data_IF_611989363142
#
_entry.id   IF_611989363142
#
_cell.length_a   1.000
_cell.length_b   1.000
_cell.length_c   1.000
_cell.angle_alpha   90.00
_cell.angle_beta   90.00
_cell.angle_gamma   90.00
#
_symmetry.space_group_name_H-M   'P 1'
#
loop_
_entity.id
_entity.type
_entity.pdbx_description
1 polymer ?
#
# COMPACT_ATOMS: atom_id res chain seq x y z
N UNK A 1 5.05 -26.60 28.38
CA UNK A 1 6.15 -26.37 27.27
C UNK A 1 6.79 -27.89 27.24
N UNK A 2 6.60 -28.23 26.16
CA UNK A 2 7.38 -29.39 25.61
C UNK A 2 8.65 -28.99 25.51
N UNK A 3 9.63 -29.56 25.62
CA UNK A 3 10.84 -29.91 26.05
C UNK A 3 11.60 -29.68 24.09
N UNK A 4 11.99 -28.32 23.84
CA UNK A 4 12.53 -28.24 22.33
C UNK A 4 14.06 -29.16 22.65
N UNK A 5 14.59 -29.37 23.91
CA UNK A 5 15.71 -30.03 24.00
C UNK A 5 15.59 -31.28 23.80
N UNK A 6 14.36 -31.78 23.88
CA UNK A 6 13.78 -34.02 23.51
C UNK A 6 13.96 -33.50 21.81
N UNK A 7 13.78 -32.61 21.05
CA UNK A 7 13.74 -33.04 19.41
C UNK A 7 15.03 -32.79 18.65
N UNK A 8 15.33 -32.38 19.60
CA UNK A 8 17.74 -32.41 19.03
C UNK A 8 18.66 -33.92 19.31
N UNK A 9 17.83 -34.74 20.40
CA UNK A 9 18.58 -35.98 20.89
C UNK A 9 18.43 -37.38 19.63
N UNK A 10 18.75 -36.71 19.03
CA UNK A 10 18.48 -37.63 17.19
C UNK A 10 20.19 -37.78 17.09
N UNK A 11 20.65 -38.82 17.97
CA UNK A 11 21.95 -39.43 17.45
C UNK A 11 23.03 -38.26 16.74
N UNK A 12 23.96 -38.15 17.96
CA UNK A 12 25.22 -37.72 17.55
C UNK A 12 26.02 -39.18 17.16
N UNK A 13 26.31 -39.53 16.10
CA UNK A 13 27.11 -40.77 15.79
C UNK A 13 28.27 -40.27 15.50
N UNK A 14 29.67 -40.42 16.31
CA UNK A 14 30.65 -40.60 16.49
C UNK A 14 31.41 -40.78 15.36
N UNK A 15 31.73 -40.36 14.28
CA UNK A 15 32.89 -40.97 13.23
C UNK A 15 34.31 -40.74 13.65
N UNK A 16 35.37 -41.79 13.38
CA UNK A 16 36.23 -42.05 13.99
C UNK A 16 37.50 -40.93 12.51
N UNK A 17 36.94 -40.06 12.24
CA UNK A 17 37.70 -39.33 11.17
C UNK A 17 37.05 -37.79 11.42
N UNK A 18 37.60 -36.60 11.83
CA UNK A 18 37.31 -35.25 11.94
C UNK A 18 36.17 -34.45 11.11
N UNK A 19 35.36 -35.15 10.81
CA UNK A 19 33.68 -34.26 10.59
C UNK A 19 32.70 -35.01 11.24
N UNK A 20 32.21 -33.47 12.05
CA UNK A 20 31.07 -34.14 12.63
C UNK A 20 29.88 -33.89 11.60
N UNK A 21 28.75 -34.56 11.95
CA UNK A 21 27.80 -35.08 10.93
C UNK A 21 26.62 -34.70 11.77
N UNK A 22 25.47 -33.41 11.30
CA UNK A 22 24.30 -33.49 12.00
C UNK A 22 23.23 -33.28 10.68
N UNK A 23 21.82 -34.19 11.11
CA UNK A 23 20.77 -34.69 10.69
C UNK A 23 19.86 -33.95 11.32
N UNK A 24 18.99 -32.60 10.26
CA UNK A 24 17.85 -32.29 10.57
C UNK A 24 16.75 -33.07 10.26
N UNK A 25 15.70 -32.95 10.82
CA UNK A 25 14.22 -33.20 11.44
C UNK A 25 13.18 -33.78 9.21
N UNK A 26 14.19 -32.92 8.43
CA UNK A 26 14.13 -32.93 6.89
C UNK A 26 15.22 -33.59 6.56
N UNK A 27 16.15 -34.65 7.22
CA UNK A 27 17.00 -35.77 6.33
C UNK A 27 18.13 -34.53 5.76
N UNK A 28 18.16 -33.51 5.89
CA UNK A 28 19.40 -32.64 5.41
C UNK A 28 20.47 -32.97 6.15
N UNK A 29 21.76 -32.97 5.32
CA UNK A 29 23.27 -33.76 6.19
C UNK A 29 23.84 -32.53 6.31
N UNK A 30 24.22 -31.93 7.02
CA UNK A 30 25.58 -30.53 7.41
C UNK A 30 26.92 -31.22 8.01
N UNK A 31 28.05 -30.78 7.33
CA UNK A 31 29.16 -31.07 7.65
C UNK A 31 29.80 -29.78 7.71
N UNK A 32 30.53 -29.76 8.93
CA UNK A 32 31.25 -28.92 9.73
C UNK A 32 32.77 -29.18 10.15
N UNK A 33 33.56 -28.95 9.90
CA UNK A 33 35.49 -28.76 9.79
C UNK A 33 35.81 -28.39 11.63
N UNK A 34 34.87 -27.65 12.37
CA UNK A 34 35.27 -26.71 13.52
C UNK A 34 34.40 -27.30 14.84
N UNK A 35 34.13 -27.55 15.76
CA UNK A 35 33.45 -27.33 16.96
C UNK A 35 33.17 -26.12 17.39
N UNK A 36 33.66 -25.03 17.06
CA UNK A 36 33.58 -23.83 17.14
C UNK A 36 32.52 -23.00 16.33
N UNK A 37 32.94 -23.37 15.11
CA UNK A 37 31.86 -22.68 13.67
C UNK A 37 30.58 -23.50 14.21
N UNK A 38 30.31 -24.39 14.96
CA UNK A 38 29.38 -25.41 14.81
C UNK A 38 28.79 -24.87 16.12
N UNK A 39 28.91 -24.51 17.43
CA UNK A 39 28.51 -23.43 18.64
C UNK A 39 28.17 -22.23 17.88
N UNK A 40 29.21 -21.63 17.65
CA UNK A 40 28.78 -19.75 16.68
C UNK A 40 27.41 -20.14 15.70
N UNK A 41 27.47 -20.46 14.91
CA UNK A 41 25.87 -21.48 13.97
C UNK A 41 24.72 -21.51 14.87
N UNK A 42 24.88 -22.88 15.78
CA UNK A 42 23.73 -23.20 16.94
C UNK A 42 23.67 -22.17 17.73
N UNK A 43 24.28 -21.06 17.82
CA UNK A 43 23.96 -19.89 18.95
C UNK A 43 23.06 -18.97 17.85
N UNK A 44 23.35 -18.62 16.34
CA UNK A 44 22.63 -17.81 15.75
C UNK A 44 21.18 -18.01 15.90
N UNK A 45 21.68 -20.10 15.25
CA UNK A 45 19.98 -20.75 15.12
C UNK A 45 19.27 -20.44 16.48
N UNK A 46 19.86 -20.55 17.68
CA UNK A 46 19.07 -20.11 18.79
C UNK A 46 18.74 -19.25 18.94
N UNK A 47 19.17 -17.86 18.47
CA UNK A 47 19.29 -16.40 18.80
C UNK A 47 18.00 -16.28 17.68
N UNK A 48 17.84 -16.44 16.41
CA UNK A 48 16.73 -16.88 15.41
C UNK A 48 15.55 -17.05 15.81
N UNK A 49 15.39 -18.60 16.22
CA UNK A 49 14.50 -19.37 16.67
C UNK A 49 13.88 -18.29 18.01
N UNK A 50 14.54 -17.83 19.11
CA UNK A 50 14.19 -16.91 19.94
C UNK A 50 13.62 -15.69 19.62
N UNK A 51 13.72 -14.43 18.14
CA UNK A 51 13.61 -13.61 17.87
C UNK A 51 12.50 -14.10 17.42
N UNK A 52 11.97 -15.32 16.23
CA UNK A 52 11.22 -15.52 15.92
C UNK A 52 9.80 -15.86 16.91
N UNK A 53 10.73 -16.43 17.70
CA UNK A 53 9.01 -16.78 19.04
C UNK A 53 8.27 -15.63 19.60
N UNK A 54 9.09 -14.70 19.66
CA UNK A 54 8.97 -13.29 20.46
C UNK A 54 8.53 -12.39 19.60
N UNK A 55 8.57 -12.55 17.93
CA UNK A 55 7.98 -11.81 17.12
C UNK A 55 6.77 -12.23 16.85
N UNK A 56 6.70 -13.44 17.00
CA UNK A 56 5.11 -13.90 16.61
C UNK A 56 4.34 -14.00 17.94
N UNK A 57 4.91 -13.93 19.39
CA UNK A 57 3.85 -13.10 20.14
C UNK A 57 3.57 -12.00 20.24
N UNK A 58 4.68 -10.76 19.38
CA UNK A 58 4.29 -9.42 20.15
C UNK A 58 3.34 -9.67 18.09
N UNK A 59 3.33 -10.08 17.52
CA UNK A 59 1.98 -9.58 16.51
C UNK A 59 0.87 -10.12 17.00
N UNK A 60 0.74 -11.29 18.11
CA UNK A 60 -0.01 -12.03 18.40
C UNK A 60 -0.95 -11.02 19.42
N UNK A 61 -0.34 -9.91 20.17
CA UNK A 61 -0.54 -9.01 20.91
C UNK A 61 -1.02 -8.13 19.71
N UNK A 62 -0.66 -7.63 19.10
CA UNK A 62 -0.94 -6.54 18.30
C UNK A 62 -2.08 -6.70 17.37
N UNK A 63 -2.36 -7.89 17.17
CA UNK A 63 -3.95 -8.68 16.47
C UNK A 63 -4.89 -9.10 17.87
N UNK A 64 -4.65 -9.11 18.88
CA UNK A 64 -5.29 -9.21 20.03
C UNK A 64 -6.11 -8.05 20.35
N UNK A 65 -7.86 -7.81 20.40
CA UNK A 65 -8.18 -6.40 20.85
C UNK A 65 -7.96 -6.07 22.12
N UNK A 66 -7.91 -7.26 22.68
CA UNK A 66 -6.97 -6.93 24.51
C UNK A 66 -5.88 -6.14 24.88
N UNK A 67 -5.21 -6.69 24.44
CA UNK A 67 -3.69 -6.64 24.30
C UNK A 67 -3.64 -4.63 23.70
N UNK A 68 -4.44 -4.33 22.55
CA UNK A 68 -4.49 -3.27 21.63
C UNK A 68 -4.84 -2.27 22.65
N UNK A 69 -5.75 -2.78 23.35
CA UNK A 69 -6.64 -1.67 24.75
C UNK A 69 -5.41 -1.58 25.54
N UNK A 70 -5.15 -2.80 26.08
CA UNK A 70 -4.17 -1.97 27.40
C UNK A 70 -2.82 -1.22 26.84
N UNK A 71 -2.45 -1.53 25.47
CA UNK A 71 -1.55 -0.87 25.13
C UNK A 71 -1.59 1.08 25.22
N UNK A 72 -2.76 1.15 24.28
CA UNK A 72 -3.17 2.11 24.30
C UNK A 72 -3.59 2.78 25.46
N UNK A 73 -4.25 2.30 26.15
CA UNK A 73 -4.37 2.51 27.70
C UNK A 73 -3.31 2.85 28.69
N UNK A 74 -2.12 2.80 28.41
CA UNK A 74 -0.77 2.85 28.85
C UNK A 74 -0.12 4.19 28.45
N UNK A 75 -0.94 4.20 27.01
CA UNK A 75 0.10 5.82 26.63
C UNK A 75 -1.52 6.79 26.52
N UNK A 76 -2.36 6.79 26.87
CA UNK A 76 -3.36 7.87 27.68
C UNK A 76 -3.73 7.87 26.59
N UNK A 77 -4.27 6.79 25.11
CA UNK A 77 -4.70 7.44 23.56
C UNK A 77 -6.08 7.02 24.13
N UNK A 78 -7.13 7.92 22.89
CA UNK A 78 -8.14 7.71 22.64
C UNK A 78 -8.35 7.81 21.67
N UNK A 79 -9.19 7.44 20.62
CA UNK A 79 -9.58 7.28 19.38
C UNK A 79 -9.61 8.60 18.90
N UNK A 80 -9.67 8.98 17.44
CA UNK A 80 -9.91 10.33 17.11
C UNK A 80 -11.02 9.76 16.09
N UNK A 81 -12.14 10.10 15.71
CA UNK A 81 -13.52 9.87 15.15
C UNK A 81 -12.89 10.66 14.02
N UNK A 82 -12.39 11.89 14.10
CA UNK A 82 -12.16 13.46 12.78
C UNK A 82 -10.90 12.75 12.04
N UNK A 83 -9.92 11.35 12.68
CA UNK A 83 -8.93 10.95 11.76
C UNK A 83 -9.36 9.68 11.34
N UNK A 84 -10.34 9.34 11.26
CA UNK A 84 -10.85 7.83 10.53
C UNK A 84 -10.14 7.03 11.42
N UNK A 85 -9.74 6.77 12.21
CA UNK A 85 -8.62 5.36 13.18
C UNK A 85 -9.50 4.29 13.51
N UNK A 86 -9.28 3.55 12.77
CA UNK A 86 -9.76 2.04 12.70
C UNK A 86 -8.19 1.47 12.79
N UNK A 87 -7.82 0.40 13.35
CA UNK A 87 -6.98 -0.15 13.80
C UNK A 87 -6.74 -1.91 13.17
N UNK A 88 -6.70 -2.18 12.34
CA UNK A 88 -6.40 -3.70 12.07
C UNK A 88 -5.81 -4.68 13.07
N UNK A 89 -6.91 -5.39 13.37
CA UNK A 89 -6.69 -6.56 14.39
C UNK A 89 -6.82 -8.12 14.28
N UNK A 90 -7.14 -8.21 12.62
CA UNK A 90 -6.71 -9.36 11.98
C UNK A 90 -5.44 -9.70 11.64
N UNK A 91 -4.94 -10.50 12.13
CA UNK A 91 -3.50 -11.49 12.09
C UNK A 91 -2.73 -11.84 11.28
N UNK A 92 -3.81 -11.89 9.46
CA UNK A 92 -3.72 -12.37 8.22
C UNK A 92 -3.37 -11.16 7.26
N UNK A 93 -4.36 -10.12 7.47
CA UNK A 93 -4.47 -8.92 6.47
C UNK A 93 -3.11 -8.34 7.04
N UNK A 94 -1.59 -8.15 7.72
CA UNK A 94 -1.37 -7.30 7.74
C UNK A 94 0.13 -8.29 6.78
N UNK A 95 0.58 -9.31 7.26
CA UNK A 95 1.54 -10.12 6.15
C UNK A 95 0.81 -10.46 4.68
N UNK A 96 0.09 -10.69 4.42
CA UNK A 96 -1.04 -10.50 3.23
C UNK A 96 -0.38 -9.55 2.60
N UNK A 97 -0.89 -7.95 3.18
CA UNK A 97 -0.72 -7.15 2.23
C UNK A 97 1.27 -6.88 2.24
N UNK A 98 2.10 -7.25 3.16
CA UNK A 98 3.34 -7.51 3.46
C UNK A 98 3.87 -8.05 1.73
N UNK A 99 3.47 -9.24 1.63
CA UNK A 99 3.69 -10.19 0.81
C UNK A 99 3.29 -9.84 -0.43
N UNK A 100 2.25 -9.14 -0.93
CA UNK A 100 1.34 -8.45 -1.83
C UNK A 100 2.28 -7.26 -2.85
N UNK A 101 2.65 -6.62 -1.53
CA UNK A 101 2.99 -5.36 -1.87
C UNK A 101 4.48 -5.63 -2.84
N UNK A 102 5.35 -6.49 -3.20
CA UNK A 102 6.45 -6.75 -3.03
C UNK A 102 7.84 -6.52 -2.53
N UNK A 103 7.23 -5.94 -1.47
CA UNK A 103 8.90 -6.08 -0.88
C UNK A 103 9.50 -7.42 -0.66
N UNK A 104 11.07 -6.92 -0.72
CA UNK A 104 12.33 -7.47 -0.36
C UNK A 104 13.12 -7.19 -0.21
N UNK A 105 14.88 -7.75 -0.35
CA UNK A 105 16.20 -7.02 -0.22
C UNK A 105 16.08 -6.40 -0.84
N UNK A 106 16.67 -5.01 -0.90
CA UNK A 106 16.42 -3.92 -1.46
C UNK A 106 15.42 -3.03 -2.02
N UNK A 107 14.84 -3.64 -1.46
CA UNK A 107 13.14 -2.28 -1.25
C UNK A 107 13.05 -1.84 -0.01
N UNK A 108 13.00 -0.46 0.00
CA UNK A 108 12.40 0.42 0.46
C UNK A 108 10.97 0.59 0.19
N UNK A 109 10.03 0.86 1.40
CA UNK A 109 8.48 0.73 1.43
C UNK A 109 8.47 2.37 2.18
N UNK A 110 7.96 3.33 1.36
CA UNK A 110 6.76 4.07 2.17
C UNK A 110 5.53 3.68 2.81
N UNK A 111 4.86 3.80 3.95
CA UNK A 111 3.98 3.32 4.36
C UNK A 111 3.19 4.68 5.01
N UNK A 112 1.34 5.18 4.58
CA UNK A 112 1.42 5.90 5.21
C UNK A 112 0.01 5.70 6.42
N UNK A 113 0.28 6.54 7.14
CA UNK A 113 -0.97 6.14 8.70
C UNK A 113 -0.64 5.17 9.09
N UNK A 114 0.53 4.16 9.55
CA UNK A 114 0.97 3.47 10.53
C UNK A 114 0.34 3.09 11.39
N UNK A 115 -0.39 4.08 12.63
CA UNK A 115 -1.30 3.62 13.57
C UNK A 115 -0.40 3.20 14.54
N UNK A 116 -0.78 1.86 15.33
CA UNK A 116 -0.40 1.69 16.25
C UNK A 116 1.39 0.38 15.63
N UNK A 117 1.13 0.26 14.49
CA UNK A 117 2.25 -0.26 13.78
C UNK A 117 2.31 -1.59 13.11
N UNK A 118 0.99 -2.63 13.14
CA UNK A 118 0.41 -3.95 13.36
C UNK A 118 1.18 -3.90 11.39
N UNK A 119 1.01 -3.20 10.50
CA UNK A 119 1.44 -3.14 9.40
C UNK A 119 3.10 -3.17 9.36
N UNK A 120 3.55 -1.96 9.90
CA UNK A 120 5.19 -1.68 9.80
C UNK A 120 5.84 -2.62 10.09
N UNK A 121 5.33 -3.12 11.21
CA UNK A 121 6.06 -4.27 11.45
C UNK A 121 6.63 -5.42 10.89
N UNK A 122 4.88 -5.98 9.94
CA UNK A 122 5.49 -6.74 9.09
C UNK A 122 6.12 -6.05 7.75
N UNK A 123 6.07 -4.98 7.23
CA UNK A 123 6.93 -4.59 6.32
C UNK A 123 8.67 -4.36 6.73
N UNK A 124 8.38 -4.40 7.44
CA UNK A 124 10.00 -4.55 8.33
C UNK A 124 10.32 -5.21 8.80
N UNK A 125 9.75 -6.81 8.72
CA UNK A 125 10.54 -8.10 8.53
C UNK A 125 11.15 -8.43 6.92
N UNK A 126 10.36 -7.68 6.14
CA UNK A 126 10.59 -8.35 4.78
C UNK A 126 11.40 -7.33 3.99
N UNK A 127 11.51 -6.00 4.10
CA UNK A 127 11.76 -4.86 3.68
C UNK A 127 13.09 -4.49 3.93
N UNK A 128 13.95 -4.00 2.98
CA UNK A 128 15.15 -3.24 3.60
C UNK A 128 15.30 -1.47 4.55
N UNK A 129 14.08 -1.23 4.43
CA UNK A 129 13.77 -0.31 5.15
C UNK A 129 12.22 0.51 5.11
N UNK A 130 11.65 0.64 5.98
CA UNK A 130 10.39 1.11 6.29
C UNK A 130 10.34 3.14 6.65
N UNK A 131 9.86 3.54 6.08
CA UNK A 131 9.55 4.89 6.71
C UNK A 131 8.26 5.53 6.44
N UNK A 132 7.40 5.47 7.77
CA UNK A 132 6.08 5.83 8.03
C UNK A 132 5.73 7.23 8.57
N UNK A 133 4.79 7.34 7.60
CA UNK A 133 4.34 8.92 8.14
C UNK A 133 3.04 8.79 8.64
N UNK A 134 3.35 9.56 9.98
CA UNK A 134 2.33 9.22 10.92
C UNK A 134 1.82 11.06 11.30
N UNK A 135 0.41 11.40 10.78
CA UNK A 135 -0.12 12.95 11.32
C UNK A 135 -0.46 12.78 12.84
N UNK A 136 -0.99 11.90 13.67
CA UNK A 136 -0.80 12.14 14.57
C UNK A 136 0.70 11.63 15.75
N UNK A 137 0.47 12.91 15.86
CA UNK A 137 1.38 12.99 17.61
C UNK A 137 1.25 12.51 18.24
N UNK A 138 -0.21 11.87 19.26
CA UNK A 138 -0.18 11.22 19.67
C UNK A 138 0.15 9.43 20.28
N UNK A 139 0.51 9.21 18.53
CA UNK A 139 0.75 7.93 18.22
C UNK A 139 2.57 7.47 18.14
N UNK A 140 3.02 8.38 18.55
CA UNK A 140 4.28 8.70 18.37
C UNK A 140 4.93 7.20 19.72
N UNK A 141 4.30 7.96 20.90
CA UNK A 141 4.99 7.06 22.27
C UNK A 141 4.69 5.14 21.87
N UNK A 142 3.32 5.05 21.37
CA UNK A 142 2.77 3.93 21.23
C UNK A 142 4.01 3.33 19.84
N UNK A 143 4.41 4.23 18.89
CA UNK A 143 4.84 3.07 17.70
C UNK A 143 6.41 3.37 18.10
N UNK A 144 6.82 3.86 19.17
CA UNK A 144 7.97 3.81 19.76
C UNK A 144 8.53 2.43 20.83
N UNK A 145 7.04 1.93 20.97
CA UNK A 145 7.19 1.11 21.78
C UNK A 145 7.14 0.08 20.91
N UNK A 146 6.01 -0.52 20.17
CA UNK A 146 5.89 -1.66 19.16
C UNK A 146 6.88 -1.47 18.30
N UNK A 147 7.96 -0.60 17.73
CA UNK A 147 9.13 -0.76 16.48
C UNK A 147 10.32 -0.80 17.16
N UNK A 148 10.17 -0.78 18.52
CA UNK A 148 11.41 -0.99 19.63
C UNK A 148 13.05 -2.27 18.39
N UNK A 149 12.00 -2.62 17.98
CA UNK A 149 12.96 -4.32 17.84
C UNK A 149 13.38 -4.34 16.15
N UNK A 150 13.14 -3.19 15.57
CA UNK A 150 12.72 -3.04 14.14
C UNK A 150 13.80 -1.52 13.88
N UNK A 151 14.70 -1.76 13.97
CA UNK A 151 15.87 -0.59 13.53
C UNK A 151 15.80 0.07 11.78
N UNK A 152 15.51 -0.99 11.45
CA UNK A 152 15.24 -0.22 9.66
C UNK A 152 13.40 0.59 9.39
N UNK A 153 12.79 0.36 10.92
CA UNK A 153 11.51 1.14 10.82
C UNK A 153 11.99 2.34 11.18
N UNK A 154 11.43 3.15 10.69
CA UNK A 154 11.40 5.02 10.76
C UNK A 154 9.92 5.52 10.54
N UNK A 155 10.23 6.34 12.00
CA UNK A 155 8.29 7.07 11.71
C UNK A 155 8.74 8.39 11.47
N UNK A 156 7.98 9.14 10.60
CA UNK A 156 8.37 10.65 10.61
C UNK A 156 6.83 11.24 10.95
N UNK A 157 6.78 12.00 11.57
CA UNK A 157 5.76 12.69 11.89
C UNK A 157 5.40 13.88 11.63
N UNK A 158 4.33 14.16 10.43
CA UNK A 158 4.25 15.09 9.63
C UNK A 158 2.76 14.52 8.26
N UNK A 159 2.03 15.28 7.39
CA UNK A 159 1.00 15.04 7.24
C UNK A 159 0.93 14.88 5.35
N UNK A 160 1.01 14.02 5.03
CA UNK A 160 1.01 12.77 3.67
C UNK A 160 0.44 14.11 2.85
N UNK A 161 -0.42 14.92 3.37
CA UNK A 161 -0.53 15.84 1.90
C UNK A 161 0.20 16.85 1.86
N UNK A 162 1.31 17.27 2.40
CA UNK A 162 2.05 18.36 2.80
C UNK A 162 3.27 18.07 2.65
N UNK A 163 4.09 16.97 3.14
CA UNK A 163 5.48 16.83 3.34
C UNK A 163 5.88 16.39 2.05
N UNK A 164 6.58 17.03 1.67
CA UNK A 164 7.60 17.16 0.66
C UNK A 164 8.27 15.69 -0.10
N UNK A 165 7.19 14.83 -0.75
CA UNK A 165 8.18 13.81 -0.59
C UNK A 165 9.06 13.01 -1.53
N UNK A 166 9.12 14.02 -2.49
CA UNK A 166 10.33 13.96 -3.22
C UNK A 166 11.55 13.91 -2.94
N UNK A 167 12.14 15.14 -1.92
CA UNK A 167 13.46 14.77 -1.26
C UNK A 167 13.59 14.10 -0.07
N UNK A 168 12.53 13.17 0.74
CA UNK A 168 12.19 12.60 1.76
C UNK A 168 12.42 10.93 0.97
N UNK A 169 11.72 10.85 -0.18
CA UNK A 169 12.35 9.41 -0.92
C UNK A 169 13.02 9.57 -0.94
N UNK A 170 14.24 10.30 -2.03
CA UNK A 170 15.49 10.64 -2.16
C UNK A 170 16.22 10.25 -0.90
N UNK A 171 16.47 11.17 -0.07
CA UNK A 171 17.06 10.82 1.39
C UNK A 171 17.17 9.85 2.05
N UNK A 172 15.77 8.87 2.32
CA UNK A 172 15.61 7.56 3.25
C UNK A 172 15.87 6.57 1.95
N UNK A 173 15.73 6.51 0.95
CA UNK A 173 15.23 5.41 0.40
C UNK A 173 16.26 5.59 -1.24
N UNK A 174 17.73 6.52 -0.80
CA UNK A 174 19.05 6.49 -2.15
C UNK A 174 19.27 5.24 -2.62
N UNK A 175 19.43 4.40 -3.81
CA UNK A 175 19.67 3.61 -4.70
C UNK A 175 18.42 2.23 -4.23
N UNK A 176 17.62 2.16 -3.59
CA UNK A 176 16.82 1.61 -3.24
C UNK A 176 15.37 1.39 -4.24
N UNK A 177 15.28 0.63 -4.37
CA UNK A 177 13.53 0.18 -5.29
C UNK A 177 12.13 0.77 -4.17
N UNK A 178 11.09 2.12 -4.75
CA UNK A 178 10.27 2.31 -3.28
C UNK A 178 9.20 1.74 -4.30
N UNK A 179 8.21 1.05 -2.69
CA UNK A 179 6.78 0.98 -2.71
C UNK A 179 6.30 1.63 -2.17
N UNK A 180 4.96 1.36 -2.29
CA UNK A 180 4.18 2.25 -1.18
C UNK A 180 2.99 1.41 -0.69
N UNK A 181 3.11 1.11 0.82
CA UNK A 181 2.00 0.34 1.30
C UNK A 181 1.37 0.24 2.39
N UNK A 182 -0.09 1.13 2.42
CA UNK A 182 -1.01 1.46 3.29
C UNK A 182 -2.40 1.44 4.13
N UNK A 183 -2.38 1.19 5.22
CA UNK A 183 -4.51 1.21 5.33
C UNK A 183 -4.65 2.47 5.51
N UNK A 184 -4.83 2.75 4.33
CA UNK A 184 -5.38 4.37 4.46
C UNK A 184 -6.50 4.81 5.11
N UNK A 185 -6.50 6.05 5.77
CA UNK A 185 -7.94 6.53 6.30
C UNK A 185 -8.71 6.92 5.27
N UNK A 186 -10.30 6.26 5.29
CA UNK A 186 -11.43 6.64 4.33
C UNK A 186 -11.41 7.75 3.57
N UNK A 187 -11.19 9.27 4.19
CA UNK A 187 -11.48 10.54 4.23
C UNK A 187 -10.56 10.73 2.91
N UNK A 188 -9.36 10.13 3.00
CA UNK A 188 -8.09 10.87 2.28
C UNK A 188 -7.91 10.12 1.66
N UNK A 189 -8.34 8.81 0.62
CA UNK A 189 -7.49 8.03 -0.01
C UNK A 189 -7.51 8.12 -1.59
N UNK A 190 -8.55 9.16 -1.55
CA UNK A 190 -8.35 9.37 -3.28
C UNK A 190 -7.25 10.95 -3.06
N UNK A 191 -7.22 11.99 -2.43
CA UNK A 191 -6.31 12.85 -2.33
C UNK A 191 -4.78 12.29 -2.21
N UNK A 192 -4.71 11.40 -1.23
CA UNK A 192 -3.84 10.33 -0.93
C UNK A 192 -2.84 9.91 -2.59
N UNK A 193 -3.75 8.68 -2.98
CA UNK A 193 -3.61 7.95 -4.10
C UNK A 193 -3.41 8.95 -5.53
N UNK A 194 -4.08 9.84 -5.38
CA UNK A 194 -3.62 10.80 -6.30
C UNK A 194 -2.36 11.79 -6.53
N UNK A 195 -2.37 12.06 -5.07
CA UNK A 195 -1.18 12.83 -5.00
C UNK A 195 0.07 12.25 -5.25
N UNK A 196 0.17 10.53 -5.08
CA UNK A 196 1.45 9.40 -5.12
C UNK A 196 1.80 9.59 -7.00
N UNK A 197 0.39 9.41 -7.34
CA UNK A 197 0.42 9.21 -8.81
C UNK A 197 0.64 10.30 -9.73
N UNK A 198 0.01 11.49 -9.26
CA UNK A 198 0.75 12.62 -10.12
C UNK A 198 1.75 13.29 -9.67
N UNK A 199 2.86 13.27 -8.61
CA UNK A 199 3.99 13.86 -8.49
C UNK A 199 4.52 13.20 -9.22
N UNK A 200 4.83 12.23 -10.06
CA UNK A 200 6.12 11.61 -10.46
C UNK A 200 6.45 10.66 -9.62
N UNK A 201 6.54 10.71 -8.52
CA UNK A 201 7.85 9.99 -7.94
C UNK A 201 8.18 8.79 -7.67
N UNK A 202 9.55 8.29 -7.93
CA UNK A 202 10.45 7.34 -8.02
C UNK A 202 9.87 5.84 -7.72
N UNK A 203 8.46 5.24 -7.50
CA UNK A 203 7.68 5.05 -6.98
C UNK A 203 6.82 3.72 -8.06
N UNK A 204 7.60 2.26 -7.79
CA UNK A 204 7.35 1.66 -8.45
C UNK A 204 5.73 0.53 -8.74
N UNK A 205 5.23 0.42 -7.38
CA UNK A 205 3.79 0.22 -6.97
C UNK A 205 3.18 0.93 -5.70
N UNK A 206 1.68 1.15 -5.98
CA UNK A 206 1.11 1.16 -4.05
C UNK A 206 0.03 0.08 -3.90
N UNK A 207 0.23 -0.34 -3.02
CA UNK A 207 -0.70 -1.59 -2.50
C UNK A 207 -1.79 -0.85 -0.89
N UNK A 208 -2.76 -0.64 -1.01
CA UNK A 208 -3.38 0.33 -0.43
C UNK A 208 -4.34 -0.58 0.15
N UNK A 209 -4.59 -0.37 1.15
CA UNK A 209 -6.23 -0.96 1.69
C UNK A 209 -6.97 0.10 1.81
N UNK A 210 -8.77 0.41 1.13
CA UNK A 210 -9.25 1.13 0.86
C UNK A 210 -11.09 0.53 1.32
N UNK A 211 -12.01 1.65 1.29
CA UNK A 211 -13.44 1.16 1.12
C UNK A 211 -13.56 0.37 0.26
N UNK A 212 -14.47 -1.39 0.13
CA UNK A 212 -14.80 -1.75 -0.81
C UNK A 212 -15.58 -0.47 -2.33
N UNK A 213 -16.05 0.26 -1.93
CA UNK A 213 -16.51 1.19 -2.94
C UNK A 213 -15.58 1.94 -3.01
N UNK A 214 -14.74 2.71 -2.48
CA UNK A 214 -13.78 3.12 -3.46
C UNK A 214 -13.06 2.29 -4.25
N UNK A 215 -12.43 0.75 -3.79
CA UNK A 215 -11.59 -0.19 -4.48
C UNK A 215 -12.70 -0.12 -5.98
N UNK A 216 -13.60 -0.26 -5.69
CA UNK A 216 -14.79 -0.25 -7.49
C UNK A 216 -13.92 0.64 -7.67
N UNK A 217 -14.75 1.73 -7.83
CA UNK A 217 -14.11 3.39 -8.38
C UNK A 217 -12.74 3.55 -8.74
N UNK A 218 -11.38 3.01 -7.90
CA UNK A 218 -10.12 3.19 -8.58
C UNK A 218 -9.64 1.84 -9.31
N UNK A 219 -10.29 0.96 -9.22
CA UNK A 219 -9.84 -0.23 -10.33
C UNK A 219 -10.86 -0.49 -11.35
N UNK A 220 -11.70 0.69 -11.48
CA UNK A 220 -12.72 0.58 -12.88
C UNK A 220 -12.19 0.78 -14.05
N UNK A 221 -12.68 0.24 -14.95
CA UNK A 221 -12.41 0.40 -16.40
C UNK A 221 -13.26 1.90 -17.28
N UNK A 222 -12.35 2.36 -17.84
CA UNK A 222 -13.14 3.20 -18.28
C UNK A 222 -13.93 2.38 -19.81
N UNK A 223 -15.07 3.36 -20.10
CA UNK A 223 -16.14 2.48 -20.90
C UNK A 223 -16.88 2.08 -20.09
N UNK A 224 -17.12 1.88 -18.53
CA UNK A 224 -17.80 1.50 -18.06
C UNK A 224 -18.61 2.24 -16.95
N UNK A 225 -20.07 2.09 -16.56
CA UNK A 225 -21.04 2.52 -15.66
C UNK A 225 -20.01 3.00 -14.50
N UNK A 226 -19.12 2.56 -13.73
CA UNK A 226 -18.23 2.64 -12.28
C UNK A 226 -17.63 3.75 -12.43
N UNK A 227 -16.85 3.68 -13.79
CA UNK A 227 -15.47 4.65 -14.03
C UNK A 227 -16.05 5.93 -13.62
N UNK A 228 -15.28 6.78 -13.25
CA UNK A 228 -15.32 8.32 -12.85
C UNK A 228 -13.80 9.21 -13.12
N UNK A 229 -13.98 10.19 -12.91
CA UNK A 229 -12.30 10.67 -12.97
C UNK A 229 -11.18 10.45 -12.00
N UNK A 230 -11.14 9.88 -11.27
CA UNK A 230 -10.59 8.87 -10.34
C UNK A 230 -9.85 7.87 -10.96
N UNK A 231 -10.84 6.87 -11.78
CA UNK A 231 -10.65 5.82 -12.47
C UNK A 231 -9.80 6.03 -13.49
N UNK A 232 -10.07 7.64 -14.30
CA UNK A 232 -9.20 7.47 -15.29
C UNK A 232 -7.76 8.21 -15.02
N UNK A 233 -7.65 8.81 -13.60
CA UNK A 233 -6.60 9.21 -13.50
C UNK A 233 -5.63 8.02 -13.14
N UNK A 234 -6.61 7.00 -12.38
CA UNK A 234 -5.75 5.86 -11.58
C UNK A 234 -5.08 4.84 -12.97
N UNK A 235 -6.01 4.57 -14.11
CA UNK A 235 -5.45 3.90 -15.36
C UNK A 235 -4.72 4.94 -15.94
N UNK A 236 -4.32 6.10 -16.04
CA UNK A 236 -3.45 6.64 -17.01
C UNK A 236 -2.51 6.86 -16.41
N UNK A 237 -2.37 7.00 -14.75
CA UNK A 237 -0.52 6.40 -14.12
C UNK A 237 -0.37 5.13 -14.26
N UNK A 238 -1.03 3.92 -13.68
CA UNK A 238 -1.21 3.15 -12.97
C UNK A 238 -2.17 2.02 -13.67
N UNK A 239 -1.61 0.54 -13.53
CA UNK A 239 -2.13 -0.90 -13.66
C UNK A 239 -3.07 -1.14 -12.78
N UNK A 240 -4.39 -0.63 -11.92
CA UNK A 240 -4.83 -1.11 -10.86
C UNK A 240 -5.57 -2.66 -10.74
N UNK A 241 -5.49 -3.22 -9.74
CA UNK A 241 -6.19 -4.69 -9.65
C UNK A 241 -6.38 -4.57 -8.24
N UNK A 242 -7.85 -5.45 -7.89
CA UNK A 242 -7.98 -6.02 -6.60
C UNK A 242 -7.20 -7.01 -6.40
N UNK A 243 -6.73 -7.36 -5.01
CA UNK A 243 -6.11 -8.02 -4.94
C UNK A 243 -7.26 -9.28 -3.75
N UNK A 244 -7.89 -8.47 -2.54
CA UNK A 244 -8.53 -9.50 -1.45
C UNK A 244 -9.88 -8.30 -0.59
N UNK A 245 -10.87 -8.87 -0.70
CA UNK A 245 -11.37 -7.98 0.40
C UNK A 245 -10.93 -8.12 2.00
N UNK A 246 -11.22 -7.30 2.74
CA UNK A 246 -11.50 -7.46 4.75
C UNK A 246 -12.84 -7.20 5.00
N UNK A 247 -13.50 -7.76 5.73
CA UNK A 247 -14.35 -7.25 6.70
C UNK A 247 -14.37 -6.86 7.13
N UNK A 248 -15.01 -5.42 7.84
CA UNK A 248 -15.04 -5.05 8.75
C UNK A 248 -15.00 -5.01 10.18
N UNK A 249 -15.07 -6.26 10.99
CA UNK A 249 -14.65 -7.28 11.67
C UNK A 249 -13.36 -7.03 12.15
N UNK A 250 -12.66 -7.27 10.80
CA UNK A 250 -10.66 -7.10 11.14
C UNK A 250 -10.45 -5.54 11.95
N UNK A 251 -11.09 -4.97 12.50
CA UNK A 251 -10.44 -3.36 12.71
C UNK A 251 -11.44 -3.17 14.43
N UNK A 252 -11.01 -2.70 14.91
CA UNK A 252 -10.79 -1.88 15.97
C UNK A 252 -10.79 -0.37 16.42
N UNK A 253 -12.38 0.61 16.04
CA UNK A 253 -13.17 0.27 16.11
C UNK A 253 -13.53 -0.41 14.64
N UNK A 254 -14.42 -0.72 14.32
CA UNK A 254 -15.11 -1.90 13.67
C UNK A 254 -15.61 -0.59 11.96
N UNK A 255 -15.41 -0.28 11.18
CA UNK A 255 -15.95 0.62 9.91
C UNK A 255 -17.44 0.32 9.81
N UNK A 256 -18.06 1.11 9.42
CA UNK A 256 -19.49 0.81 8.52
C UNK A 256 -19.36 0.06 7.78
N UNK A 257 -18.34 -0.04 6.90
CA UNK A 257 -18.15 -0.88 5.37
C UNK A 257 -16.87 -2.05 5.34
N UNK A 258 -17.33 -3.02 4.39
CA UNK A 258 -15.61 -3.32 4.28
C UNK A 258 -15.29 -3.26 3.60
N UNK A 259 -13.84 -2.98 3.71
CA UNK A 259 -12.31 -2.57 2.65
C UNK A 259 -11.86 -3.60 1.90
N UNK A 260 -11.39 -3.17 0.90
CA UNK A 260 -10.45 -3.98 0.32
C UNK A 260 -9.62 -3.63 -0.46
N UNK A 261 -8.09 -4.59 -0.28
CA UNK A 261 -6.80 -4.45 -0.56
C UNK A 261 -6.89 -4.27 -2.04
N UNK A 262 -6.01 -3.10 -2.85
CA UNK A 262 -5.95 -2.83 -4.03
C UNK A 262 -4.58 -2.42 -4.25
N UNK A 263 -3.81 -3.01 -5.41
CA UNK A 263 -2.40 -2.80 -5.93
C UNK A 263 -2.39 -2.33 -7.15
N UNK A 264 -1.83 -1.21 -7.55
CA UNK A 264 -1.59 -0.17 -8.78
C UNK A 264 -0.35 -0.35 -8.89
N UNK A 265 0.08 -0.61 -9.86
CA UNK A 265 1.65 -1.10 -10.76
C UNK A 265 1.76 0.46 -11.52
N UNK A 266 2.82 0.86 -10.88
CA UNK A 266 2.72 2.64 -11.71
C UNK A 266 3.53 1.81 -13.15
N UNK A 267 2.96 2.85 -14.66
CA UNK A 267 3.29 2.77 -15.69
C UNK A 267 4.76 3.73 -15.67
N UNK A 268 5.61 2.93 -16.85
CA UNK A 268 6.80 4.07 -17.56
C UNK A 268 6.13 4.59 -18.28
N UNK A 269 4.78 4.63 -18.95
CA UNK A 269 4.54 5.30 -20.05
C UNK A 269 2.70 5.48 -20.06
N UNK A 270 2.44 6.37 -19.38
CA UNK A 270 0.51 6.26 -19.93
C UNK A 270 -0.02 5.62 -21.31
N UNK A 271 -1.02 5.53 -21.13
CA UNK A 271 -1.79 4.12 -21.99
C UNK A 271 -1.74 5.08 -23.03
N UNK A 272 -2.38 6.33 -23.05
CA UNK A 272 -2.47 7.33 -24.37
C UNK A 272 -1.37 8.49 -24.43
N UNK A 273 -1.62 8.89 -25.42
CA UNK A 273 -0.49 10.71 -25.49
C UNK A 273 -1.60 11.22 -25.92
N UNK A 274 -1.07 12.04 -24.99
CA UNK A 274 -1.61 13.68 -24.92
C UNK A 274 -1.07 14.66 -24.86
N UNK A 275 -1.43 16.26 -25.94
CA UNK A 275 -0.49 17.22 -25.76
C UNK A 275 -0.17 17.81 -24.30
N UNK A 276 -1.28 18.22 -23.56
CA UNK A 276 -0.70 18.53 -22.16
C UNK A 276 -2.11 17.62 -21.35
N UNK A 277 -1.34 17.03 -20.17
CA UNK A 277 -2.09 16.42 -19.26
C UNK A 277 -3.02 17.49 -18.66
N UNK A 278 -2.53 18.70 -18.05
CA UNK A 278 -3.25 19.33 -17.31
C UNK A 278 -4.59 19.91 -18.02
N UNK A 279 -4.62 19.89 -19.27
CA UNK A 279 -5.32 19.73 -20.37
C UNK A 279 -6.50 18.33 -20.38
N UNK A 280 -5.97 17.18 -20.37
CA UNK A 280 -6.23 16.27 -20.53
C UNK A 280 -7.42 15.88 -19.34
N UNK A 281 -6.92 16.44 -18.28
CA UNK A 281 -7.53 15.90 -16.42
C UNK A 281 -8.39 17.39 -16.29
N UNK A 282 -8.33 18.30 -17.09
CA UNK A 282 -9.27 19.27 -16.94
C UNK A 282 -10.96 19.19 -17.63
N UNK A 283 -9.99 18.20 -18.76
CA UNK A 283 -11.63 17.95 -19.46
C UNK A 283 -12.15 16.50 -18.98
N UNK A 284 -11.35 15.99 -17.96
CA UNK A 284 -11.99 14.73 -17.66
C UNK A 284 -12.41 15.22 -16.22
N UNK A 285 -12.53 15.79 -15.64
CA UNK A 285 -12.78 16.80 -14.31
C UNK A 285 -14.55 17.12 -14.86
N UNK A 286 -14.54 17.99 -16.17
CA UNK A 286 -15.44 18.53 -16.40
C UNK A 286 -16.62 17.77 -17.07
N UNK A 287 -15.85 16.44 -17.80
CA UNK A 287 -17.14 15.47 -18.15
C UNK A 287 -17.36 14.72 -17.54
N UNK A 288 -16.73 14.15 -15.79
CA UNK A 288 -17.63 13.82 -14.63
C UNK A 288 -18.05 14.60 -14.05
N UNK A 289 -17.67 15.88 -13.89
CA UNK A 289 -18.40 16.86 -12.98
C UNK A 289 -19.76 16.81 -12.48
N UNK A 290 -20.73 16.23 -14.19
CA UNK A 290 -22.17 16.18 -14.23
C UNK A 290 -22.45 14.87 -14.67
N UNK A 291 -22.45 13.81 -13.21
CA UNK A 291 -22.72 12.52 -13.86
C UNK A 291 -24.15 12.20 -14.79
N UNK A 292 -24.98 12.79 -14.69
CA UNK A 292 -26.25 12.79 -15.41
C UNK A 292 -26.46 13.73 -16.71
N UNK A 293 -25.24 14.29 -17.39
CA UNK A 293 -25.34 15.26 -18.23
C UNK A 293 -24.97 14.30 -19.57
N UNK A 294 -24.96 14.55 -20.60
CA UNK A 294 -24.33 13.98 -21.72
C UNK A 294 -22.65 14.93 -21.68
N UNK A 295 -22.08 14.14 -22.51
CA UNK A 295 -20.72 14.57 -22.53
C UNK A 295 -20.72 16.10 -22.99
N UNK A 296 -21.73 16.23 -24.04
CA UNK A 296 -21.61 17.66 -24.55
C UNK A 296 -21.89 18.63 -23.71
N UNK A 297 -22.91 18.83 -22.90
CA UNK A 297 -23.30 19.53 -21.96
C UNK A 297 -22.46 19.30 -21.04
N UNK A 298 -22.04 18.32 -20.22
CA UNK A 298 -21.00 18.23 -19.11
C UNK A 298 -19.76 19.17 -19.21
N UNK A 299 -19.23 18.76 -20.75
CA UNK A 299 -18.05 19.47 -21.34
C UNK A 299 -17.67 20.69 -21.51
N UNK A 300 -19.05 21.42 -22.06
CA UNK A 300 -19.22 22.96 -22.29
C UNK A 300 -19.20 23.59 -21.30
N UNK A 301 -20.42 22.82 -20.05
CA UNK A 301 -20.42 24.05 -18.94
C UNK A 301 -19.27 24.10 -18.23
N UNK A 302 -18.45 22.90 -17.73
CA UNK A 302 -17.34 22.34 -16.97
C UNK A 302 -16.04 23.17 -17.63
N UNK A 303 -15.55 23.43 -18.79
CA UNK A 303 -14.65 24.53 -19.46
C UNK A 303 -15.10 25.35 -19.99
N UNK A 304 -16.33 26.44 -19.92
CA UNK A 304 -16.91 27.03 -20.09
C UNK A 304 -16.74 27.30 -21.53
N UNK A 305 -17.00 26.42 -22.27
CA UNK A 305 -16.65 26.16 -23.83
C UNK A 305 -18.10 26.23 -25.22
N UNK A 306 -18.31 27.11 -26.07
CA UNK A 306 -19.44 27.01 -26.71
C UNK A 306 -19.95 25.42 -27.34
N UNK A 307 -21.01 25.34 -26.78
CA UNK A 307 -21.56 23.62 -27.58
C UNK A 307 -21.10 23.60 -28.69
N UNK A 308 -21.26 24.22 -30.09
CA UNK A 308 -21.24 23.93 -31.56
C UNK A 308 -19.89 23.61 -31.25
N UNK A 309 -18.70 24.62 -30.44
CA UNK A 309 -17.15 23.76 -30.60
C UNK A 309 -16.83 22.47 -29.92
N UNK A 310 -17.64 22.56 -28.69
CA UNK A 310 -17.49 21.30 -28.10
C UNK A 310 -18.17 19.85 -28.96
N UNK A 311 -19.82 20.26 -30.10
CA UNK A 311 -20.43 19.16 -30.72
C UNK A 311 -19.00 18.76 -31.97
N UNK A 312 -18.57 19.88 -32.47
CA UNK A 312 -17.64 19.51 -33.41
C UNK A 312 -16.40 18.93 -33.11
N UNK A 313 -15.85 19.12 -32.37
CA UNK A 313 -15.08 17.92 -31.47
C UNK A 313 -15.42 16.61 -31.03
N UNK A 314 -16.53 16.55 -30.44
CA UNK A 314 -17.04 15.41 -30.52
C UNK A 314 -17.68 13.95 -31.49
N UNK A 315 -17.36 15.43 -32.88
CA UNK A 315 -17.57 14.49 -34.41
C UNK A 315 -16.35 14.17 -34.90
N UNK A 316 -14.98 15.18 -34.60
CA UNK A 316 -14.08 14.75 -34.66
C UNK A 316 -13.50 13.53 -34.12
N UNK A 317 -13.75 13.20 -32.76
CA UNK A 317 -13.44 12.24 -31.58
C UNK A 317 -14.12 10.53 -32.00
N UNK A 318 -15.11 10.78 -32.94
CA UNK A 318 -15.53 10.12 -32.91
C UNK A 318 -16.89 9.63 -31.74
N UNK A 319 -17.15 10.88 -31.04
CA UNK A 319 -18.02 10.54 -29.93
C UNK A 319 -19.72 10.95 -29.88
N UNK A 320 -20.45 10.47 -29.60
CA UNK A 320 -21.73 10.18 -29.82
C UNK A 320 -22.17 11.61 -28.82
N UNK A 321 -22.57 12.66 -29.16
CA UNK A 321 -22.70 13.70 -28.22
C UNK A 321 -23.95 13.81 -27.48
N UNK A 322 -25.03 12.87 -27.69
CA UNK A 322 -25.48 12.13 -26.09
C UNK A 322 -24.71 10.92 -25.21
N UNK A 323 -23.82 10.58 -25.70
CA UNK A 323 -22.72 9.48 -24.62
C UNK A 323 -22.54 10.63 -23.35
N UNK A 324 -22.23 9.84 -22.07
CA UNK A 324 -21.95 9.95 -20.87
C UNK A 324 -20.60 10.15 -21.20
N UNK A 325 -19.84 10.82 -19.90
CA UNK A 325 -18.22 10.53 -19.71
C UNK A 325 -18.01 9.07 -19.41
N UNK A 326 -18.90 8.10 -18.75
CA UNK A 326 -18.86 6.82 -18.61
C UNK A 326 -18.22 6.42 -19.20
N UNK A 327 -19.36 6.18 -20.79
CA UNK A 327 -19.36 5.64 -21.52
C UNK A 327 -17.92 5.63 -22.53
N UNK A 328 -17.52 6.74 -22.86
CA UNK A 328 -15.71 6.72 -23.27
C UNK A 328 -15.10 6.50 -22.43
N UNK A 329 -14.54 5.47 -23.72
CA UNK A 329 -12.98 5.25 -23.32
C UNK A 329 -11.69 6.15 -23.56
N UNK A 330 -10.89 6.08 -22.69
CA UNK A 330 -9.46 6.35 -22.74
C UNK A 330 -8.82 7.30 -24.09
N UNK A 331 -8.88 6.24 -24.74
CA UNK A 331 -8.90 6.70 -26.35
C UNK A 331 -9.43 8.28 -26.68
N UNK A 332 -10.94 7.94 -27.02
CA UNK A 332 -12.00 8.60 -26.78
C UNK A 332 -11.68 10.29 -26.46
N UNK A 333 -11.36 9.81 -24.87
CA UNK A 333 -11.18 10.92 -23.96
C UNK A 333 -10.20 11.68 -24.47
N UNK A 334 -8.96 11.32 -24.74
CA UNK A 334 -7.26 11.47 -25.23
C UNK A 334 -7.73 12.42 -26.94
N UNK A 335 -8.57 11.73 -27.82
CA UNK A 335 -8.90 12.44 -28.85
C UNK A 335 -9.59 13.66 -28.91
N UNK A 336 -10.61 13.86 -27.96
CA UNK A 336 -11.77 14.78 -27.68
C UNK A 336 -10.97 15.78 -26.94
N UNK A 337 -9.93 15.34 -26.05
CA UNK A 337 -8.99 16.77 -25.72
C UNK A 337 -7.97 17.58 -26.95
N UNK A 338 -7.35 16.43 -27.62
CA UNK A 338 -7.13 17.17 -28.95
C UNK A 338 -7.48 17.83 -29.65
N UNK A 339 -9.12 17.06 -29.68
CA UNK A 339 -10.24 18.20 -30.57
C UNK A 339 -10.21 19.72 -30.27
N UNK A 340 -10.29 19.29 -28.93
CA UNK A 340 -11.04 20.73 -28.19
C UNK A 340 -9.57 21.85 -28.32
N UNK A 341 -8.15 21.80 -28.81
CA UNK A 341 -7.58 21.90 -28.70
C UNK A 341 -7.28 23.11 -27.55
N UNK A 342 -7.47 22.93 -26.05
CA UNK A 342 -7.45 23.76 -25.17
C UNK A 342 -5.97 24.76 -25.57
N UNK A 343 -6.22 26.05 -24.82
CA UNK A 343 -5.15 27.01 -24.64
C UNK A 343 -4.67 27.14 -23.28
#
# INVERSE_FOLDING_TARGET
MPDVFGLLQGRILACASEKLWLRNAAGVRFSCCSPFLLWETMKKFALLGRSEGIILQEIQRLSDPSAVKALLARHGFTFSKSLGQNFLINPSVCPRMAEECGVGPGVGVLEVGPGIGVLTVELAKRAEKVVSIELDKRLLPVLGETLEGYPNAKVVNDDILKVDLQPLLQREFAGMEVVVCANLPYYITSPVIMRLLEERLPIRALTVMVQKEAAQRLCALPGTRACGAVSIAVQYYAVPRVLFQVSRGSFLPPPNVDSTVIRMDVREHPPVTVSNETHFFALVKAAFGQRRKTILNAVSAGLSLPKERVAQACVQAGILQTARAEQLTMEQMAALCSALDLK
#
